data_IF_017293810860
#
_entry.id   IF_017293810860
#
_cell.length_a   1.000
_cell.length_b   1.000
_cell.length_c   1.000
_cell.angle_alpha   90.00
_cell.angle_beta   90.00
_cell.angle_gamma   90.00
#
_symmetry.space_group_name_H-M   'P 1'
#
loop_
_entity.id
_entity.type
_entity.pdbx_description
1 polymer ?
#
# COMPACT_ATOMS: atom_id res chain seq x y z
N UNK A 1 -13.77 26.14 27.83
CA UNK A 1 -12.67 25.66 26.10
C UNK A 1 -13.26 24.48 25.60
N UNK A 2 -13.26 24.23 24.16
CA UNK A 2 -14.01 23.20 23.56
C UNK A 2 -13.47 22.47 23.09
N UNK A 3 -13.30 21.27 23.94
CA UNK A 3 -12.62 20.00 23.70
C UNK A 3 -13.32 19.42 22.42
N UNK A 4 -12.88 19.24 21.31
CA UNK A 4 -13.52 18.22 20.34
C UNK A 4 -13.75 16.52 20.54
N UNK A 5 -14.67 16.35 20.75
CA UNK A 5 -14.88 14.57 20.50
C UNK A 5 -13.84 13.93 19.21
N UNK A 6 -13.65 12.59 20.25
CA UNK A 6 -12.96 11.76 19.41
C UNK A 6 -13.52 11.47 17.84
N UNK A 7 -14.53 11.66 17.34
CA UNK A 7 -15.18 11.40 16.16
C UNK A 7 -14.74 13.03 15.23
N UNK A 8 -15.06 14.21 16.00
CA UNK A 8 -14.33 15.13 15.10
C UNK A 8 -13.01 15.48 15.34
N UNK A 9 -12.02 14.59 15.94
CA UNK A 9 -10.54 14.77 15.73
C UNK A 9 -10.15 14.15 14.29
N UNK A 10 -10.87 12.98 14.50
CA UNK A 10 -10.38 11.75 13.46
C UNK A 10 -11.35 12.01 12.36
N UNK A 11 -12.51 13.48 11.79
CA UNK A 11 -12.53 13.70 10.99
C UNK A 11 -11.64 15.01 10.56
N UNK A 12 -11.24 15.33 11.39
CA UNK A 12 -10.33 16.89 11.05
C UNK A 12 -8.97 16.29 10.74
N UNK A 13 -8.54 15.03 11.16
CA UNK A 13 -7.24 14.02 10.71
C UNK A 13 -7.51 13.74 9.35
N UNK A 14 -8.79 13.48 8.80
CA UNK A 14 -9.23 12.96 7.46
C UNK A 14 -9.18 13.97 6.39
N UNK A 15 -9.53 15.23 6.72
CA UNK A 15 -9.64 16.03 6.07
C UNK A 15 -8.22 16.70 5.52
N UNK A 16 -7.34 16.48 6.50
CA UNK A 16 -5.74 16.86 6.32
C UNK A 16 -5.59 16.33 5.03
N UNK A 17 -5.66 14.62 6.00
CA UNK A 17 -5.18 13.88 5.00
C UNK A 17 -5.48 13.63 3.65
N UNK A 18 -7.07 14.20 3.27
CA UNK A 18 -7.31 14.20 1.79
C UNK A 18 -7.07 15.51 1.03
N UNK A 19 -6.84 16.62 1.77
CA UNK A 19 -5.94 17.54 1.48
C UNK A 19 -4.49 17.21 0.72
N UNK A 20 -4.13 16.68 1.67
CA UNK A 20 -2.23 16.19 0.99
C UNK A 20 -2.85 15.45 0.21
N UNK A 21 -3.07 14.00 0.19
CA UNK A 21 -3.57 13.24 -1.28
C UNK A 21 -4.07 13.64 -2.35
N UNK A 22 -4.94 14.77 -2.29
CA UNK A 22 -4.94 15.89 -3.62
C UNK A 22 -4.05 16.43 -4.27
N UNK A 23 -2.97 16.83 -3.15
CA UNK A 23 -2.11 17.78 -3.26
C UNK A 23 -0.63 16.33 -4.22
N UNK A 24 -0.98 15.58 -3.54
CA UNK A 24 0.41 14.40 -4.23
C UNK A 24 0.41 13.59 -5.10
N UNK A 25 -1.46 14.17 -5.85
CA UNK A 25 -1.90 13.56 -7.07
C UNK A 25 -1.11 14.46 -8.26
N UNK A 26 -0.96 15.59 -8.15
CA UNK A 26 -0.83 16.73 -9.06
C UNK A 26 0.71 17.38 -8.60
N UNK A 27 1.34 16.95 -7.86
CA UNK A 27 2.78 17.02 -7.51
C UNK A 27 3.62 15.98 -6.93
N UNK A 28 5.08 16.12 -7.43
CA UNK A 28 5.90 15.59 -6.43
C UNK A 28 5.90 15.86 -4.92
N UNK A 29 6.20 14.36 -3.78
CA UNK A 29 6.63 14.43 -2.57
C UNK A 29 7.24 16.20 -2.03
N UNK A 30 8.32 16.01 -2.70
CA UNK A 30 9.32 17.66 -2.08
C UNK A 30 8.92 18.56 -2.18
N UNK A 31 7.58 18.79 -3.28
CA UNK A 31 7.01 20.14 -3.85
C UNK A 31 5.61 20.39 -2.68
N UNK A 32 5.48 19.60 -2.10
CA UNK A 32 4.51 19.38 -0.87
C UNK A 32 4.68 20.34 0.51
N UNK A 33 4.07 20.94 1.12
CA UNK A 33 4.95 21.54 2.33
C UNK A 33 3.53 21.89 3.26
N UNK A 34 3.60 21.60 4.79
CA UNK A 34 3.06 21.87 5.70
C UNK A 34 2.07 23.10 5.36
N UNK A 35 2.63 24.27 4.76
CA UNK A 35 1.61 25.67 4.76
C UNK A 35 0.74 25.21 3.24
N UNK A 36 1.23 24.40 1.92
CA UNK A 36 0.04 24.02 1.28
C UNK A 36 -0.87 22.97 1.42
N UNK A 37 -0.35 21.96 2.68
CA UNK A 37 -1.68 21.64 2.88
C UNK A 37 -2.63 21.78 3.83
N UNK A 38 -2.11 22.88 5.05
CA UNK A 38 -2.99 23.65 5.35
C UNK A 38 -3.61 24.83 4.61
N UNK A 39 -3.68 25.08 4.24
CA UNK A 39 -4.26 26.23 3.07
C UNK A 39 -5.28 25.07 2.40
N UNK A 40 -4.82 24.02 1.56
CA UNK A 40 -6.00 23.21 0.99
C UNK A 40 -6.92 22.78 1.27
N UNK A 41 -6.51 21.90 2.44
CA UNK A 41 -7.02 21.62 3.90
C UNK A 41 -8.27 22.42 4.67
N UNK A 42 -7.82 24.30 4.09
CA UNK A 42 -8.61 24.98 4.98
C UNK A 42 -8.18 25.11 6.66
N UNK A 43 -7.30 24.60 7.06
CA UNK A 43 -6.81 24.21 8.39
C UNK A 43 -6.09 25.37 8.60
N UNK A 44 -5.84 26.12 10.02
CA UNK A 44 -4.71 26.89 10.51
C UNK A 44 -3.74 25.94 10.53
N UNK A 45 -2.61 26.41 9.66
CA UNK A 45 -1.68 25.54 10.03
C UNK A 45 -0.85 25.46 12.00
N UNK A 46 -1.45 26.25 12.87
CA UNK A 46 -1.10 25.89 14.02
C UNK A 46 -1.96 24.57 14.43
N UNK A 47 -3.08 24.43 14.44
CA UNK A 47 -4.08 23.56 14.33
C UNK A 47 -3.47 22.35 13.21
N UNK A 48 -3.02 22.49 12.23
CA UNK A 48 -2.55 21.29 11.41
C UNK A 48 -1.53 20.35 12.13
N UNK A 49 -0.66 21.37 13.00
CA UNK A 49 0.38 20.75 13.61
C UNK A 49 0.22 20.20 14.72
N UNK A 50 -0.95 20.24 15.74
CA UNK A 50 -1.84 19.58 16.35
C UNK A 50 -2.27 17.84 16.21
N UNK A 51 -2.53 17.87 14.78
CA UNK A 51 -3.14 16.64 14.41
C UNK A 51 -1.25 15.81 13.84
N UNK A 52 -0.74 16.55 13.10
CA UNK A 52 0.64 16.11 12.37
C UNK A 52 1.86 16.88 12.29
N UNK A 53 2.97 16.32 13.25
CA UNK A 53 3.74 17.04 13.33
C UNK A 53 5.07 17.83 12.02
N UNK A 54 4.62 16.48 11.19
CA UNK A 54 5.44 16.55 9.74
C UNK A 54 4.83 16.13 8.71
N UNK A 55 4.77 16.61 7.43
CA UNK A 55 4.16 16.24 6.32
C UNK A 55 4.70 14.71 5.86
N UNK A 56 5.84 13.98 6.55
CA UNK A 56 5.78 12.58 6.11
C UNK A 56 5.21 11.87 7.38
N UNK A 57 4.34 12.28 8.39
CA UNK A 57 3.61 12.34 9.42
C UNK A 57 2.12 11.85 8.91
N UNK A 58 1.76 12.77 7.70
CA UNK A 58 0.37 12.69 6.88
C UNK A 58 0.44 11.94 5.91
N UNK A 59 1.52 11.58 5.37
CA UNK A 59 2.21 10.79 4.32
C UNK A 59 1.89 9.30 4.76
N UNK A 60 2.55 8.83 5.85
CA UNK A 60 2.49 7.59 6.29
C UNK A 60 0.98 7.60 7.00
N UNK A 61 0.76 8.28 7.49
CA UNK A 61 -0.77 8.19 7.72
C UNK A 61 -1.73 7.57 6.53
N UNK A 62 -1.32 8.10 5.40
CA UNK A 62 -2.29 8.00 3.90
C UNK A 62 -1.34 6.70 3.67
N UNK A 63 -0.66 6.17 3.64
CA UNK A 63 -0.12 4.95 3.32
C UNK A 63 -0.53 4.17 4.31
N UNK A 64 -0.69 3.79 5.52
CA UNK A 64 -1.13 2.69 6.35
C UNK A 64 -2.51 2.59 6.32
N UNK A 65 -3.36 3.90 6.05
CA UNK A 65 -4.76 3.80 5.83
C UNK A 65 -5.24 3.21 4.57
N UNK A 66 -4.34 3.87 3.42
CA UNK A 66 -4.28 3.52 2.26
C UNK A 66 -4.18 1.74 2.22
N UNK A 67 -3.50 0.89 2.96
CA UNK A 67 -3.36 -0.59 2.61
C UNK A 67 -4.15 -0.98 3.61
N UNK A 68 -4.65 -0.82 4.67
CA UNK A 68 -5.64 -0.95 5.44
C UNK A 68 -6.65 -0.97 4.61
N UNK A 69 -7.64 -0.26 3.86
CA UNK A 69 -8.51 -0.26 3.39
C UNK A 69 -8.46 -1.03 1.67
N UNK A 70 -7.53 -1.09 1.44
CA UNK A 70 -7.28 -2.23 0.33
C UNK A 70 -6.84 -3.51 1.01
N UNK A 71 -6.59 -4.12 2.30
CA UNK A 71 -6.30 -5.08 2.55
C UNK A 71 -8.02 -5.57 2.76
N UNK A 72 -9.22 -4.69 3.69
CA UNK A 72 -10.21 -4.92 3.40
C UNK A 72 -10.90 -5.01 2.49
N UNK A 73 -11.10 -4.13 1.07
CA UNK A 73 -12.00 -4.74 0.04
C UNK A 73 -11.01 -6.23 -0.75
N UNK A 74 -9.51 -6.66 -0.21
CA UNK A 74 -9.53 -7.92 -0.77
C UNK A 74 -10.50 -8.54 0.23
N UNK A 75 -10.29 -8.61 1.44
CA UNK A 75 -10.84 -9.38 1.95
C UNK A 75 -12.65 -9.81 2.02
N UNK A 76 -13.23 -8.26 1.39
CA UNK A 76 -14.97 -8.44 1.15
C UNK A 76 -14.55 -9.43 0.02
N UNK A 77 -14.05 -8.92 -0.84
CA UNK A 77 -14.31 -9.71 -2.54
C UNK A 77 -13.64 -11.56 -2.15
N UNK A 78 -12.76 -11.15 -1.50
CA UNK A 78 -12.24 -13.17 -1.06
C UNK A 78 -13.38 -13.65 -0.43
N UNK A 79 -14.41 -13.42 0.74
CA UNK A 79 -15.21 -13.76 1.74
C UNK A 79 -16.57 -13.84 0.32
N UNK A 80 -17.13 -13.12 -0.76
CA UNK A 80 -17.81 -12.99 -1.60
C UNK A 80 -17.88 -13.90 -2.71
N UNK A 81 -16.71 -14.41 -2.96
CA UNK A 81 -15.87 -15.23 -4.11
C UNK A 81 -15.93 -16.90 -3.40
N UNK A 82 -17.22 -17.38 -3.20
CA UNK A 82 -17.37 -18.58 -2.60
C UNK A 82 -16.53 -19.69 -2.92
N UNK A 83 -16.40 -19.92 -4.73
CA UNK A 83 -15.88 -20.59 -5.88
C UNK A 83 -13.98 -20.66 -5.64
N UNK A 84 -13.68 -19.85 -4.81
CA UNK A 84 -11.87 -19.96 -4.72
C UNK A 84 -11.95 -20.90 -3.77
N UNK A 85 -11.38 -21.85 -3.54
CA UNK A 85 -11.45 -23.15 -2.86
C UNK A 85 -10.14 -24.00 -3.47
N UNK A 86 -9.84 -23.81 -3.94
CA UNK A 86 -8.60 -24.76 -4.88
C UNK A 86 -7.37 -23.56 -4.69
N UNK A 87 -6.05 -24.10 -4.79
CA UNK A 87 -4.73 -22.99 -4.85
C UNK A 87 -4.68 -22.54 -6.11
N UNK A 88 -4.80 -23.14 -7.20
CA UNK A 88 -4.97 -22.40 -8.22
C UNK A 88 -6.33 -21.29 -8.47
N UNK A 89 -7.35 -21.59 -8.00
CA UNK A 89 -8.15 -20.69 -7.66
C UNK A 89 -7.60 -19.23 -7.12
N UNK A 90 -7.45 -19.73 -5.83
CA UNK A 90 -6.37 -18.54 -5.29
C UNK A 90 -5.38 -17.99 -6.19
N UNK A 91 -4.48 -18.27 -6.17
CA UNK A 91 -3.78 -18.06 -7.35
C UNK A 91 -3.98 -17.33 -8.30
N UNK A 92 -5.37 -17.28 -8.87
CA UNK A 92 -5.67 -16.24 -9.97
C UNK A 92 -6.35 -14.99 -9.33
N UNK A 93 -6.74 -15.41 -8.61
CA UNK A 93 -7.54 -14.30 -7.51
C UNK A 93 -6.83 -13.49 -6.94
N UNK A 94 -5.07 -13.86 -6.03
CA UNK A 94 -4.57 -12.75 -6.15
C UNK A 94 -3.79 -12.27 -7.01
N UNK A 95 -3.39 -12.97 -8.10
CA UNK A 95 -3.00 -11.80 -9.33
C UNK A 95 -4.07 -10.67 -9.89
N UNK A 96 -5.32 -11.13 -9.35
CA UNK A 96 -6.37 -9.94 -9.59
C UNK A 96 -5.93 -8.83 -8.55
N UNK A 97 -5.66 -9.18 -7.85
CA UNK A 97 -5.85 -7.96 -6.46
C UNK A 97 -4.62 -7.89 -6.96
N UNK A 98 -3.40 -8.03 -7.44
CA UNK A 98 -2.43 -7.06 -7.91
C UNK A 98 -2.65 -6.30 -9.04
N UNK A 99 -3.36 -6.40 -10.16
CA UNK A 99 -4.32 -6.01 -11.38
C UNK A 99 -4.53 -4.47 -10.78
N UNK A 100 -5.78 -4.67 -9.56
CA UNK A 100 -6.56 -4.01 -9.01
C UNK A 100 -5.86 -2.80 -8.57
N UNK A 101 -5.01 -3.54 -7.58
CA UNK A 101 -4.13 -2.35 -6.54
C UNK A 101 -2.78 -1.59 -7.53
N UNK A 102 -2.32 -2.17 -8.80
CA UNK A 102 -1.58 -1.08 -9.62
C UNK A 102 -2.52 -0.35 -10.43
N UNK A 103 -3.73 -1.20 -10.67
CA UNK A 103 -4.46 0.24 -11.60
C UNK A 103 -5.43 1.20 -10.86
N UNK A 104 -6.07 0.61 -9.76
CA UNK A 104 -6.90 1.55 -8.92
C UNK A 104 -6.15 2.21 -7.78
N UNK A 105 -5.03 2.12 -7.58
CA UNK A 105 -4.68 2.84 -6.56
C UNK A 105 -2.87 3.12 -7.02
N UNK A 106 -2.77 3.86 -7.75
CA UNK A 106 -1.23 4.41 -8.15
C UNK A 106 -0.41 5.06 -7.02
N UNK A 107 -1.55 5.84 -6.51
CA UNK A 107 -1.13 6.66 -5.54
C UNK A 107 -0.50 6.27 -4.05
N UNK A 108 -1.18 4.94 -4.03
CA UNK A 108 -1.04 4.38 -2.49
C UNK A 108 0.42 3.37 -2.82
N UNK A 109 0.95 3.31 -4.37
CA UNK A 109 2.19 2.37 -4.51
C UNK A 109 3.41 3.59 -4.71
N UNK A 110 2.92 4.93 -5.05
CA UNK A 110 4.15 5.88 -5.13
C UNK A 110 4.56 6.23 -3.48
N UNK A 111 3.02 6.30 -2.62
CA UNK A 111 3.68 6.26 -1.17
C UNK A 111 4.53 5.35 -0.85
N UNK A 112 4.33 4.00 -1.05
CA UNK A 112 4.39 2.48 -0.82
C UNK A 112 5.99 2.69 -0.95
N UNK A 113 6.96 3.23 -2.27
CA UNK A 113 7.87 3.45 -2.95
C UNK A 113 8.45 4.35 -1.84
N UNK A 114 7.83 5.51 -1.62
CA UNK A 114 8.56 6.86 -0.08
C UNK A 114 8.93 6.07 0.95
N UNK A 115 8.13 5.25 0.79
CA UNK A 115 7.87 4.51 2.71
C UNK A 115 9.50 4.45 3.26
N UNK A 116 10.51 3.47 2.97
CA UNK A 116 11.78 3.32 3.82
C UNK A 116 12.35 4.56 3.59
N UNK A 117 12.62 4.98 2.22
CA UNK A 117 13.87 5.92 2.36
C UNK A 117 13.53 7.48 2.70
N UNK A 118 11.68 7.99 2.97
CA UNK A 118 11.37 9.18 2.89
C UNK A 118 10.91 9.15 4.60
N UNK A 119 9.62 8.28 4.16
CA UNK A 119 8.39 8.88 5.47
C UNK A 119 8.70 8.20 6.46
N UNK A 120 9.56 6.86 6.85
CA UNK A 120 10.06 6.10 8.31
C UNK A 120 11.23 7.26 8.66
N UNK A 121 12.03 8.05 8.37
CA UNK A 121 12.97 8.53 8.72
C UNK A 121 12.36 9.51 9.90
N UNK A 122 11.18 10.83 8.78
CA UNK A 122 10.86 11.67 9.70
C UNK A 122 9.69 11.48 10.19
N UNK A 123 8.79 10.64 9.81
CA UNK A 123 7.39 10.65 10.09
C UNK A 123 7.63 10.22 12.31
N UNK A 124 6.40 10.60 12.87
CA UNK A 124 5.72 10.42 14.07
C UNK A 124 5.65 8.85 14.51
N UNK A 125 6.76 8.53 15.57
CA UNK A 125 6.78 6.71 15.80
C UNK A 125 5.39 6.47 16.52
N UNK A 126 4.81 7.53 17.37
CA UNK A 126 3.76 6.49 18.05
C UNK A 126 2.73 6.53 17.13
N UNK A 127 2.09 7.44 15.86
CA UNK A 127 1.15 7.49 15.01
C UNK A 127 1.25 6.46 13.96
N UNK A 128 2.75 6.42 13.69
CA UNK A 128 3.10 5.00 12.70
C UNK A 128 2.96 3.81 13.00
N UNK A 129 3.29 3.64 14.53
CA UNK A 129 2.88 2.00 15.41
C UNK A 129 1.66 1.69 15.48
N UNK A 130 0.82 2.88 16.07
CA UNK A 130 -0.83 2.58 15.82
C UNK A 130 -1.32 2.50 14.76
N UNK A 131 -0.94 2.99 13.31
CA UNK A 131 -1.44 3.03 12.33
C UNK A 131 -1.08 0.83 11.70
N UNK A 132 0.25 1.06 11.83
CA UNK A 132 0.87 -0.51 11.51
C UNK A 132 -0.03 -1.44 12.50
N UNK A 133 -0.36 -1.41 13.76
CA UNK A 133 -0.72 -2.11 14.40
C UNK A 133 -2.40 -2.18 13.82
N UNK A 134 -3.01 -1.31 13.41
CA UNK A 134 -4.32 -1.78 12.75
C UNK A 134 -4.52 -2.24 11.39
N UNK A 135 -3.19 -1.76 10.90
CA UNK A 135 -2.80 -2.18 9.46
C UNK A 135 -2.48 -3.99 9.55
N UNK A 136 -2.02 -4.25 10.43
CA UNK A 136 -1.64 -5.78 10.92
C UNK A 136 -2.80 -6.96 11.27
N UNK A 137 -3.32 -6.08 12.04
CA UNK A 137 -4.72 -6.47 12.44
C UNK A 137 -6.04 -6.93 11.05
N UNK A 138 -5.76 -6.50 10.37
CA UNK A 138 -6.30 -6.13 9.13
C UNK A 138 -5.99 -7.24 8.18
N UNK A 139 -4.52 -7.51 8.20
CA UNK A 139 -3.34 -8.61 7.27
C UNK A 139 -3.99 -9.88 7.92
N UNK A 140 -4.16 -9.67 9.56
CA UNK A 140 -4.16 -11.06 10.32
C UNK A 140 -5.41 -11.73 9.67
N UNK A 141 -7.05 -11.02 10.10
CA UNK A 141 -7.95 -11.17 9.81
C UNK A 141 -8.14 -11.95 8.43
N UNK A 142 -7.75 -11.39 7.54
CA UNK A 142 -7.61 -11.50 5.73
C UNK A 142 -6.65 -12.85 5.83
N UNK A 143 -5.63 -13.28 6.50
CA UNK A 143 -4.60 -14.17 6.56
C UNK A 143 -5.66 -15.45 7.23
N UNK A 144 -6.11 -15.15 8.23
CA UNK A 144 -7.12 -16.02 9.09
C UNK A 144 -8.90 -16.72 7.73
N UNK A 145 -8.98 -15.88 6.96
CA UNK A 145 -9.94 -15.64 6.01
C UNK A 145 -9.53 -16.78 5.34
N UNK A 146 -8.61 -16.63 4.56
CA UNK A 146 -7.92 -17.57 3.54
C UNK A 146 -7.56 -18.84 3.69
N UNK A 147 -6.70 -18.96 5.08
CA UNK A 147 -6.49 -20.14 5.90
C UNK A 147 -7.16 -21.43 5.56
N UNK A 148 -8.43 -20.59 6.82
CA UNK A 148 -9.97 -21.65 6.53
C UNK A 148 -10.30 -21.99 5.51
N UNK A 149 -9.99 -21.52 4.17
CA UNK A 149 -10.78 -22.16 3.17
C UNK A 149 -9.68 -22.63 2.01
N UNK A 150 -8.24 -22.12 2.19
CA UNK A 150 -7.12 -22.60 1.28
C UNK A 150 -6.13 -23.98 2.55
N UNK A 151 -6.34 -24.40 2.17
CA UNK A 151 -6.57 -25.49 3.49
C UNK A 151 -4.78 -25.89 3.42
N UNK A 152 -3.60 -25.34 2.53
CA UNK A 152 -2.06 -26.00 2.51
C UNK A 152 -1.66 -24.57 2.95
N UNK A 153 -2.32 -23.38 3.24
CA UNK A 153 -1.67 -22.68 4.36
C UNK A 153 -2.35 -22.44 5.53
N UNK A 154 -0.78 -21.96 6.45
CA UNK A 154 -1.44 -21.42 7.78
C UNK A 154 -2.13 -19.42 7.56
N UNK A 155 -2.41 -19.46 8.87
CA UNK A 155 -2.84 -17.95 8.67
C UNK A 155 -1.41 -16.82 8.42
N UNK A 156 -0.44 -17.34 8.95
CA UNK A 156 0.66 -16.30 9.10
C UNK A 156 1.61 -16.19 7.84
N UNK A 157 1.04 -17.37 7.11
CA UNK A 157 1.77 -17.77 5.64
C UNK A 157 0.83 -17.40 4.24
N UNK A 158 -0.85 -17.09 4.83
CA UNK A 158 -1.75 -16.53 4.21
C UNK A 158 -1.01 -15.19 4.12
N UNK A 159 -1.14 -14.17 5.57
CA UNK A 159 -0.68 -13.10 5.63
C UNK A 159 0.45 -12.82 4.77
N UNK A 160 1.18 -13.43 4.77
CA UNK A 160 2.56 -12.87 4.79
C UNK A 160 2.91 -12.84 2.96
N UNK A 161 1.60 -13.09 2.17
CA UNK A 161 1.74 -13.22 0.54
C UNK A 161 1.21 -11.56 1.02
N UNK A 162 0.82 -10.92 1.18
CA UNK A 162 0.46 -9.44 1.04
C UNK A 162 1.25 -8.73 1.72
N UNK A 163 2.52 -8.81 2.24
CA UNK A 163 3.68 -8.40 2.89
C UNK A 163 4.90 -8.96 1.43
N UNK A 164 4.52 -10.11 0.87
CA UNK A 164 5.19 -10.29 -0.55
C UNK A 164 5.15 -9.85 -1.71
N UNK A 165 3.79 -9.35 -2.03
CA UNK A 165 3.12 -8.63 -3.18
C UNK A 165 3.79 -6.78 -2.96
N UNK A 166 3.51 -6.51 -1.50
CA UNK A 166 3.72 -4.83 -1.18
C UNK A 166 5.67 -4.69 -1.46
N UNK A 167 5.88 -6.12 -1.28
CA UNK A 167 7.92 -5.92 -1.60
C UNK A 167 8.23 -6.15 -2.96
N UNK A 168 7.71 -6.80 -3.68
CA UNK A 168 7.63 -6.76 -4.86
C UNK A 168 6.99 -5.52 -5.76
N UNK A 169 6.09 -5.13 -5.67
CA UNK A 169 5.46 -4.01 -6.34
C UNK A 169 6.26 -3.01 -5.73
N UNK A 170 6.66 -2.97 -4.56
CA UNK A 170 7.52 -1.54 -4.01
C UNK A 170 9.16 -1.81 -4.57
N UNK A 171 9.64 -3.15 -4.81
CA UNK A 171 11.17 -2.84 -5.48
C UNK A 171 10.90 -2.59 -7.25
N UNK A 172 10.10 -3.32 -7.37
CA UNK A 172 9.93 -2.62 -9.16
C UNK A 172 9.28 -1.01 -9.56
N UNK A 173 8.74 -0.85 -8.70
CA UNK A 173 8.41 1.04 -8.40
C UNK A 173 9.73 1.71 -7.81
N UNK A 174 10.08 0.91 -7.27
CA UNK A 174 11.76 2.06 -6.95
C UNK A 174 12.25 1.51 -8.19
N UNK A 175 12.92 0.45 -9.21
CA UNK A 175 13.33 0.38 -9.85
C UNK A 175 12.85 1.45 -11.32
N UNK A 176 11.90 1.27 -11.50
CA UNK A 176 10.94 2.04 -12.57
C UNK A 176 11.44 3.89 -12.18
N UNK A 177 11.65 4.50 -10.52
CA UNK A 177 12.07 5.46 -10.43
C UNK A 177 13.19 6.13 -10.72
N UNK A 178 13.91 5.15 -11.17
CA UNK A 178 15.23 5.48 -11.56
C UNK A 178 15.55 6.10 -13.28
N UNK A 179 14.64 5.81 -13.87
CA UNK A 179 14.00 6.35 -15.23
C UNK A 179 13.89 7.48 -15.21
N UNK A 180 13.53 8.63 -13.73
CA UNK A 180 12.98 9.84 -14.08
C UNK A 180 14.40 10.78 -14.31
N UNK A 181 15.50 9.72 -13.80
CA UNK A 181 17.09 10.20 -14.38
C UNK A 181 17.06 10.51 -15.52
N UNK A 182 16.39 9.66 -16.91
CA UNK A 182 16.33 9.78 -17.64
C UNK A 182 15.57 9.76 -19.14
N UNK A 183 15.48 11.14 -18.91
CA UNK A 183 14.81 11.91 -19.75
C UNK A 183 15.15 11.99 -20.85
N UNK A 184 16.83 11.98 -20.77
CA UNK A 184 17.35 11.59 -21.82
C UNK A 184 16.84 10.14 -22.58
N UNK A 185 16.84 10.26 -23.84
CA UNK A 185 16.54 9.47 -25.07
C UNK A 185 17.45 8.50 -25.10
N UNK A 186 17.10 6.93 -23.50
CA UNK A 186 18.00 6.06 -23.58
C UNK A 186 18.01 5.82 -25.18
N UNK A 187 19.62 5.31 -25.65
CA UNK A 187 19.37 4.62 -26.93
C UNK A 187 18.26 3.22 -27.29
N UNK A 188 17.35 3.14 -28.08
CA UNK A 188 16.87 2.27 -28.42
C UNK A 188 17.17 0.53 -28.23
N UNK A 189 18.32 0.55 -28.02
CA UNK A 189 19.23 -0.92 -27.61
C UNK A 189 18.97 -1.52 -25.91
N UNK A 190 18.51 -0.43 -25.19
CA UNK A 190 17.66 -0.50 -23.81
C UNK A 190 16.91 -0.84 -23.71
N UNK A 191 15.42 -1.41 -24.28
CA UNK A 191 14.63 -2.10 -24.22
C UNK A 191 14.19 -2.85 -23.02
N UNK A 192 15.44 -4.29 -23.09
CA UNK A 192 15.28 -4.76 -22.39
C UNK A 192 15.27 -4.29 -20.53
N UNK A 193 15.34 -3.39 -20.44
CA UNK A 193 15.64 -2.92 -19.27
C UNK A 193 13.89 -1.54 -18.71
N UNK A 194 13.42 -1.78 -19.03
CA UNK A 194 12.26 -1.09 -19.30
C UNK A 194 11.23 -2.25 -18.15
N UNK A 195 10.88 -1.47 -17.21
CA UNK A 195 9.78 -2.53 -16.42
C UNK A 195 8.21 -2.20 -16.78
N UNK A 196 7.66 -3.30 -17.04
CA UNK A 196 6.15 -3.34 -17.11
C UNK A 196 5.92 -3.60 -15.79
N UNK A 197 5.39 -3.15 -14.70
CA UNK A 197 5.12 -3.14 -13.56
C UNK A 197 4.14 -4.27 -13.54
N UNK A 198 3.16 -4.37 -13.96
CA UNK A 198 1.86 -4.93 -14.00
C UNK A 198 2.35 -6.74 -14.67
N UNK A 199 2.89 -6.59 -15.53
CA UNK A 199 3.57 -7.86 -16.34
C UNK A 199 4.86 -8.84 -15.01
N UNK A 200 5.76 -7.51 -14.79
CA UNK A 200 6.74 -7.98 -13.47
C UNK A 200 6.14 -8.51 -12.15
N UNK A 201 5.26 -8.12 -11.83
CA UNK A 201 5.12 -8.27 -10.60
C UNK A 201 3.90 -9.54 -10.57
N UNK A 202 3.66 -9.51 -11.49
CA UNK A 202 2.71 -10.80 -11.93
C UNK A 202 3.24 -12.03 -12.22
N UNK A 203 4.22 -12.30 -12.79
CA UNK A 203 5.30 -13.22 -12.91
C UNK A 203 5.86 -13.49 -11.83
N UNK A 204 6.38 -12.22 -11.42
CA UNK A 204 7.20 -12.82 -10.02
C UNK A 204 6.09 -13.24 -8.93
N UNK A 205 5.34 -12.80 -8.82
CA UNK A 205 3.98 -13.49 -7.71
C UNK A 205 4.11 -14.59 -8.19
N UNK A 206 3.69 -14.92 -9.46
CA UNK A 206 3.48 -16.54 -10.05
C UNK A 206 4.57 -17.37 -9.63
N UNK A 207 5.63 -16.65 -9.70
CA UNK A 207 7.05 -18.12 -9.83
C UNK A 207 7.02 -18.11 -7.81
N UNK A 208 6.45 -17.07 -6.95
CA UNK A 208 6.32 -17.34 -5.75
C UNK A 208 5.37 -18.19 -5.07
N UNK A 209 3.94 -17.95 -5.53
CA UNK A 209 3.20 -18.73 -5.43
C UNK A 209 3.57 -20.40 -5.95
N UNK A 210 3.98 -20.61 -7.24
CA UNK A 210 4.37 -21.96 -7.54
C UNK A 210 5.12 -22.77 -6.59
N UNK A 211 6.52 -21.53 -6.05
CA UNK A 211 7.72 -22.31 -5.11
C UNK A 211 7.08 -22.71 -3.97
N UNK A 212 5.81 -21.93 -3.28
CA UNK A 212 5.54 -21.77 -2.23
C UNK A 212 4.40 -23.17 -2.11
N UNK A 213 3.86 -23.50 -3.62
CA UNK A 213 3.37 -24.59 -3.84
C UNK A 213 3.77 -25.71 -3.16
N UNK A 214 4.45 -25.64 -4.01
CA UNK A 214 6.00 -27.14 -4.11
C UNK A 214 6.40 -27.36 -2.76
N UNK A 215 6.56 -26.53 -2.00
CA UNK A 215 7.55 -26.10 -0.64
C UNK A 215 6.45 -27.20 0.65
N UNK A 216 5.15 -26.76 -0.24
CA UNK A 216 4.10 -27.02 1.15
C UNK A 216 3.33 -28.45 0.72
N UNK A 217 4.00 -28.95 -0.28
CA UNK A 217 3.45 -30.61 -0.84
C UNK A 217 2.16 -30.43 -1.45
N UNK A 218 1.65 -29.25 -2.06
CA UNK A 218 0.66 -28.87 -2.89
C UNK A 218 0.28 -29.20 -4.57
N UNK A 219 1.54 -29.53 -4.76
CA UNK A 219 1.97 -29.55 -6.42
C UNK A 219 1.28 -30.76 -6.63
N UNK A 220 -0.27 -31.64 -6.59
CA UNK A 220 -0.46 -32.20 -7.56
C UNK A 220 -1.72 -32.00 -8.10
#
# INVERSE_FOLDING_TARGET
MYVLSPQEKAAKKQLIAAAASKLFQKNDFNKISMARIARESGVAKGTLFNYFRTKESIFMYLLLSGYQDYLKDVLLRFQAAENITTWAAFSSFLLEQNHLLISERPDLLRLNALRGPILETAADKEQTLLGRKKLYQVNHQLGQAIAKRINILDDKQASHLFIIQSAIISGLMNMMNLDEFHHDQLPVDFKGFQIDLEQEANQLMLFYLQGLAQKLGGAK
#
